data_IF_066169332521
#
_entry.id   IF_066169332521
#
_cell.length_a   1.000
_cell.length_b   1.000
_cell.length_c   1.000
_cell.angle_alpha   90.00
_cell.angle_beta   90.00
_cell.angle_gamma   90.00
#
_symmetry.space_group_name_H-M   'P 1'
#
loop_
_entity.id
_entity.type
_entity.pdbx_description
1 polymer ?
#
# COMPACT_ATOMS: atom_id res chain seq x y z
N UNK A 1 23.09 -1.67 39.07
CA UNK A 1 23.06 -0.83 38.66
C UNK A 1 23.75 -0.41 37.29
N UNK A 2 25.08 -0.77 36.73
CA UNK A 2 25.68 -0.17 35.48
C UNK A 2 25.32 -1.14 34.51
N UNK A 3 25.24 -2.16 34.78
CA UNK A 3 24.41 -3.05 33.81
C UNK A 3 22.91 -2.77 33.22
N UNK A 4 21.76 -2.68 34.15
CA UNK A 4 20.30 -1.85 33.85
C UNK A 4 20.25 -0.59 33.10
N UNK A 5 21.86 -0.01 33.49
CA UNK A 5 21.77 1.52 32.47
C UNK A 5 22.68 1.01 31.08
N UNK A 6 23.21 0.18 31.06
CA UNK A 6 23.50 -0.43 29.60
C UNK A 6 22.67 -0.64 28.79
N UNK A 7 21.52 -1.79 29.42
CA UNK A 7 20.56 -2.69 28.94
C UNK A 7 19.26 -0.99 28.01
N UNK A 8 19.64 0.03 29.41
CA UNK A 8 17.78 0.49 28.83
C UNK A 8 19.29 1.42 27.62
N UNK A 9 19.98 1.89 27.54
CA UNK A 9 20.53 2.52 26.95
C UNK A 9 20.75 1.84 25.59
N UNK A 10 20.43 0.68 25.19
CA UNK A 10 21.12 0.09 23.87
C UNK A 10 19.49 -0.21 23.76
N UNK A 11 18.72 -0.31 24.57
CA UNK A 11 16.87 -0.55 23.98
C UNK A 11 16.68 1.09 23.52
N UNK A 12 17.25 1.87 24.34
CA UNK A 12 16.85 3.07 23.45
C UNK A 12 17.34 3.60 22.28
N UNK A 13 18.17 2.99 22.53
CA UNK A 13 19.54 3.22 21.10
C UNK A 13 18.49 2.48 20.16
N UNK A 14 18.33 1.20 20.23
CA UNK A 14 17.42 0.35 19.36
C UNK A 14 16.23 0.92 18.72
N UNK A 15 15.06 1.64 19.65
CA UNK A 15 14.32 2.57 19.53
C UNK A 15 14.26 3.46 18.91
N UNK A 16 15.34 4.47 19.11
CA UNK A 16 15.57 5.05 18.42
C UNK A 16 16.07 5.22 17.19
N UNK A 17 16.92 3.89 16.34
CA UNK A 17 17.29 3.76 15.45
C UNK A 17 16.23 2.59 14.51
N UNK A 18 15.14 2.60 15.28
CA UNK A 18 13.79 1.99 14.32
C UNK A 18 13.18 3.06 14.40
N UNK A 19 12.89 3.98 15.34
CA UNK A 19 12.35 5.37 14.72
C UNK A 19 12.92 6.11 13.58
N UNK A 20 14.46 6.51 13.79
CA UNK A 20 15.06 7.26 13.06
C UNK A 20 14.36 6.57 11.45
N UNK A 21 14.87 5.02 11.34
CA UNK A 21 15.50 4.28 10.41
C UNK A 21 13.31 4.50 9.51
N UNK A 22 12.39 4.47 10.53
CA UNK A 22 11.10 4.29 10.00
C UNK A 22 10.17 5.56 9.83
N UNK A 23 10.78 6.40 10.43
CA UNK A 23 10.61 8.51 9.93
C UNK A 23 11.65 8.41 8.88
N UNK A 24 12.79 8.18 8.24
CA UNK A 24 13.19 8.84 7.23
C UNK A 24 13.19 7.99 6.03
N UNK A 25 12.27 7.00 5.53
CA UNK A 25 12.07 6.36 4.30
C UNK A 25 11.70 6.87 3.83
N UNK A 26 11.90 7.75 2.59
CA UNK A 26 11.57 8.11 1.33
C UNK A 26 10.48 7.19 0.83
N UNK A 27 9.65 7.98 0.09
CA UNK A 27 8.49 7.05 -0.78
C UNK A 27 8.90 5.71 -1.88
N UNK A 28 10.08 6.48 -2.21
CA UNK A 28 10.59 5.74 -3.20
C UNK A 28 11.77 4.27 -2.30
N UNK A 29 11.76 4.76 -1.10
CA UNK A 29 12.58 3.62 -0.61
C UNK A 29 11.41 2.40 -0.12
N UNK A 30 9.94 2.97 0.40
CA UNK A 30 8.50 2.37 0.89
C UNK A 30 8.55 0.92 -0.78
N UNK A 31 8.56 1.95 -1.67
CA UNK A 31 7.76 1.32 -2.80
C UNK A 31 8.57 0.18 -3.57
N UNK A 32 10.41 0.41 -3.13
CA UNK A 32 11.02 -0.67 -3.93
C UNK A 32 11.17 -1.95 -2.47
N UNK A 33 11.21 -1.58 -1.34
CA UNK A 33 10.97 -2.67 -0.10
C UNK A 33 9.59 -3.54 -0.40
N UNK A 34 8.48 -2.73 -0.85
CA UNK A 34 7.45 -3.42 -1.19
C UNK A 34 7.55 -4.29 -2.22
N UNK A 35 8.12 -3.75 -3.67
CA UNK A 35 8.16 -4.71 -4.90
C UNK A 35 9.15 -6.01 -4.38
N UNK A 36 10.49 -6.18 -3.97
CA UNK A 36 11.09 -6.51 -3.53
C UNK A 36 10.14 -7.56 -2.78
N UNK A 37 9.12 -7.37 -1.67
CA UNK A 37 8.17 -8.51 -1.17
C UNK A 37 7.49 -8.90 -2.06
N UNK A 38 6.96 -8.00 -3.07
CA UNK A 38 6.16 -8.72 -3.73
C UNK A 38 6.46 -9.93 -5.02
N UNK A 39 8.24 -9.52 -5.25
CA UNK A 39 8.51 -10.59 -5.72
C UNK A 39 9.17 -11.94 -4.92
N UNK A 40 8.98 -11.60 -3.54
CA UNK A 40 9.44 -12.89 -3.09
C UNK A 40 8.10 -13.49 -2.82
N UNK A 41 7.39 -13.40 -2.58
CA UNK A 41 5.32 -13.96 -2.81
C UNK A 41 5.07 -14.30 -3.93
N UNK A 42 5.55 -14.30 -5.33
CA UNK A 42 5.35 -14.23 -6.64
C UNK A 42 4.26 -13.72 -6.86
N UNK A 43 4.24 -12.25 -6.70
CA UNK A 43 2.92 -11.65 -6.71
C UNK A 43 3.54 -10.32 -7.63
N UNK A 44 2.54 -9.89 -8.81
CA UNK A 44 3.59 -8.79 -9.85
C UNK A 44 2.62 -7.39 -9.84
N UNK A 45 1.32 -7.02 -9.29
CA UNK A 45 0.73 -6.19 -8.89
C UNK A 45 0.16 -6.38 -7.73
N UNK A 46 0.25 -5.08 -6.45
CA UNK A 46 -0.75 -4.87 -5.92
C UNK A 46 -1.42 -3.78 -5.54
N UNK A 47 -2.72 -4.19 -5.10
CA UNK A 47 -3.83 -3.00 -5.31
C UNK A 47 -3.80 -2.47 -3.81
N UNK A 48 -3.83 -1.42 -3.39
CA UNK A 48 -4.01 -0.45 -1.60
C UNK A 48 -5.12 0.83 -2.22
N UNK A 49 -6.34 -0.12 -1.18
CA UNK A 49 -7.17 1.35 -1.55
C UNK A 49 -7.34 2.45 -0.35
N UNK A 50 -8.23 3.17 0.12
CA UNK A 50 -8.10 3.90 0.83
C UNK A 50 -9.61 3.32 1.97
N UNK A 51 -9.35 2.24 2.52
CA UNK A 51 -10.37 1.88 2.57
C UNK A 51 -10.05 0.96 4.23
N UNK A 52 -10.76 0.45 5.05
CA UNK A 52 -10.81 -0.31 6.28
C UNK A 52 -11.98 -1.48 6.02
N UNK A 53 -11.37 -2.66 7.12
CA UNK A 53 -12.59 -3.47 6.83
C UNK A 53 -14.22 -2.99 6.97
N UNK A 54 -14.06 -1.94 7.57
CA UNK A 54 -15.48 -1.83 8.03
C UNK A 54 -16.08 -0.37 6.85
N UNK A 55 -15.51 -0.43 5.84
CA UNK A 55 -15.26 1.07 4.67
C UNK A 55 -16.20 2.40 5.51
N UNK A 56 -15.32 2.32 6.94
CA UNK A 56 -15.26 3.70 7.68
C UNK A 56 -14.93 4.97 6.20
N UNK A 57 -15.67 5.98 6.83
CA UNK A 57 -15.98 7.19 5.92
C UNK A 57 -14.55 8.10 6.26
N UNK A 58 -14.12 7.65 7.82
CA UNK A 58 -12.77 7.95 8.51
C UNK A 58 -12.06 7.10 8.61
N UNK A 59 -11.19 6.59 7.76
CA UNK A 59 -10.01 5.43 8.25
C UNK A 59 -9.42 5.83 9.40
N UNK A 60 -9.46 4.61 10.31
CA UNK A 60 -8.24 4.87 11.08
C UNK A 60 -6.91 4.72 10.97
N UNK A 61 -5.79 5.41 11.38
CA UNK A 61 -4.24 5.16 11.12
C UNK A 61 -3.36 4.12 11.16
N UNK A 62 -4.12 2.99 11.49
CA UNK A 62 -3.24 1.58 11.16
C UNK A 62 -3.77 1.31 9.66
N UNK A 63 -5.19 1.47 9.20
CA UNK A 63 -5.66 1.47 7.84
C UNK A 63 -5.01 2.33 6.84
N UNK A 64 -4.67 2.94 7.09
CA UNK A 64 -4.04 4.36 6.39
C UNK A 64 -2.89 3.83 5.48
N UNK A 65 -2.29 2.45 4.87
CA UNK A 65 -1.29 1.96 3.83
C UNK A 65 -1.25 2.54 2.83
N UNK A 66 -2.43 2.86 2.21
CA UNK A 66 -2.22 4.24 0.85
C UNK A 66 -1.71 5.01 1.31
N UNK A 67 -1.92 6.09 2.47
CA UNK A 67 -1.63 7.16 2.44
C UNK A 67 0.09 6.81 2.99
N UNK A 68 0.69 6.09 3.34
CA UNK A 68 2.08 5.29 3.98
C UNK A 68 2.66 5.03 2.72
N UNK A 69 2.19 4.12 1.70
CA UNK A 69 2.82 3.86 0.46
C UNK A 69 2.99 5.29 -0.37
N UNK A 70 2.19 5.82 -0.07
CA UNK A 70 2.17 7.14 -1.41
C UNK A 70 2.47 8.44 -0.65
N UNK A 71 2.55 8.82 0.66
CA UNK A 71 2.33 10.26 0.76
C UNK A 71 1.24 10.94 0.61
N UNK A 72 0.41 10.46 -0.02
CA UNK A 72 -0.41 11.15 -0.90
C UNK A 72 -1.78 11.02 0.60
N UNK A 73 -2.41 12.23 1.01
CA UNK A 73 -2.89 12.62 2.10
C UNK A 73 -4.75 12.71 2.12
N UNK A 74 -4.57 12.87 1.02
CA UNK A 74 -6.40 12.95 0.34
C UNK A 74 -6.85 11.55 0.83
N UNK A 75 -8.81 11.13 1.42
CA UNK A 75 -8.95 10.71 1.63
C UNK A 75 -9.30 9.73 0.85
N UNK A 76 -9.84 9.64 -0.13
CA UNK A 76 -10.01 9.23 -1.23
C UNK A 76 -8.73 8.72 -2.52
N UNK A 77 -8.84 7.49 -2.59
CA UNK A 77 -7.61 7.27 -3.93
C UNK A 77 -7.08 5.59 -3.85
N UNK A 78 -6.90 4.84 -4.88
CA UNK A 78 -5.75 3.96 -4.95
C UNK A 78 -4.50 3.63 -5.39
N UNK A 79 -3.75 3.07 -4.63
CA UNK A 79 -1.86 3.03 -5.11
C UNK A 79 -2.28 1.72 -5.54
N UNK A 80 -1.63 1.86 -6.89
CA UNK A 80 -1.45 0.17 -7.31
C UNK A 80 0.02 0.28 -7.90
N UNK A 81 0.73 -0.71 -7.02
CA UNK A 81 2.26 -0.76 -7.86
C UNK A 81 2.38 -2.28 -8.13
N UNK A 82 3.45 -2.12 -9.02
CA UNK A 82 4.00 -3.11 -10.02
C UNK A 82 5.25 -3.45 -9.75
N UNK A 83 5.82 -4.69 -10.36
CA UNK A 83 7.75 -4.65 -10.28
C UNK A 83 8.13 -3.72 -10.86
N UNK A 84 7.67 -2.64 -11.84
CA UNK A 84 8.20 -1.45 -12.71
C UNK A 84 7.78 -0.11 -12.33
N UNK A 85 5.86 -0.07 -12.30
CA UNK A 85 5.29 1.42 -12.43
C UNK A 85 4.70 1.14 -10.56
N UNK A 86 4.38 2.69 -10.77
CA UNK A 86 3.65 2.54 -9.47
C UNK A 86 2.61 3.99 -9.98
N UNK A 87 1.05 3.72 -9.68
CA UNK A 87 0.15 4.77 -9.90
C UNK A 87 -1.36 4.90 -8.99
N UNK A 88 -1.25 5.94 -8.62
CA UNK A 88 -2.23 6.90 -7.90
C UNK A 88 -3.29 7.16 -8.57
N UNK A 89 -4.33 6.38 -8.27
CA UNK A 89 -6.09 6.89 -8.78
C UNK A 89 -6.68 7.73 -8.07
N UNK A 90 -7.11 8.99 -7.99
CA UNK A 90 -8.01 9.85 -7.41
C UNK A 90 -8.91 10.59 -7.94
N UNK A 91 -10.00 11.16 -7.44
CA UNK A 91 -10.77 12.19 -8.29
C UNK A 91 -10.76 13.40 -8.12
N UNK A 92 -11.18 13.97 -9.08
CA UNK A 92 -11.39 15.26 -8.91
C UNK A 92 -10.95 16.41 -7.60
N UNK A 93 -11.61 15.92 -6.73
CA UNK A 93 -11.31 16.65 -5.59
C UNK A 93 -10.08 17.04 -5.28
N UNK A 94 -8.65 15.89 -5.12
CA UNK A 94 -7.70 15.59 -4.88
C UNK A 94 -6.46 15.79 -5.62
N UNK A 95 -6.73 16.62 -7.31
CA UNK A 95 -5.73 16.27 -8.49
C UNK A 95 -4.81 17.39 -8.04
N UNK A 96 -4.99 18.58 -7.65
CA UNK A 96 -3.88 19.86 -7.45
C UNK A 96 -2.93 19.02 -5.94
N UNK A 97 -3.83 18.31 -4.83
CA UNK A 97 -3.19 18.03 -3.56
C UNK A 97 -2.53 16.75 -4.21
N UNK A 98 -2.32 16.04 -5.14
CA UNK A 98 -2.03 14.70 -5.66
C UNK A 98 -0.80 14.92 -6.73
N UNK A 99 -1.13 16.17 -7.42
CA UNK A 99 0.35 16.57 -8.14
C UNK A 99 1.20 17.00 -7.47
N UNK A 100 0.69 18.27 -6.18
CA UNK A 100 2.15 18.74 -5.58
C UNK A 100 3.13 17.09 -4.41
N UNK A 101 1.57 16.51 -3.96
CA UNK A 101 2.28 15.63 -2.76
C UNK A 101 2.88 13.84 -3.72
N UNK A 102 2.95 14.08 -4.88
CA UNK A 102 3.72 12.90 -5.59
C UNK A 102 4.76 13.40 -6.38
N UNK A 103 5.06 14.38 -6.29
CA UNK A 103 5.84 15.09 -6.88
C UNK A 103 7.46 14.49 -6.52
N UNK A 104 8.24 13.79 -7.49
CA UNK A 104 9.48 13.10 -6.36
C UNK A 104 9.06 11.80 -6.59
N UNK A 105 7.90 11.15 -6.20
CA UNK A 105 7.87 9.82 -5.27
C UNK A 105 8.09 8.78 -6.38
N UNK A 106 8.02 9.16 -7.97
CA UNK A 106 8.09 8.20 -9.18
C UNK A 106 6.72 7.40 -9.07
N UNK A 107 5.67 7.95 -8.16
CA UNK A 107 4.06 7.53 -8.72
C UNK A 107 3.62 8.38 -10.25
N UNK A 108 3.11 7.50 -10.39
CA UNK A 108 2.22 8.37 -11.93
C UNK A 108 1.07 9.03 -11.22
N UNK A 109 0.46 9.98 -11.61
CA UNK A 109 -1.02 10.57 -11.34
C UNK A 109 -2.13 10.03 -12.29
N UNK A 110 -2.72 9.50 -11.82
CA UNK A 110 -4.35 8.89 -12.75
C UNK A 110 -5.30 9.91 -11.82
N UNK A 111 -5.50 10.69 -12.96
CA UNK A 111 -6.63 11.99 -12.49
C UNK A 111 -8.08 10.90 -13.32
N UNK A 112 -8.89 9.89 -12.09
CA UNK A 112 -10.11 9.40 -11.98
C UNK A 112 -11.50 10.13 -13.42
N UNK A 113 -11.98 9.53 -13.90
CA UNK A 113 -13.24 9.66 -14.36
C UNK A 113 -13.15 11.00 -16.17
N UNK A 114 -11.69 11.32 -15.96
CA UNK A 114 -10.74 11.58 -17.56
C UNK A 114 -11.26 10.93 -18.47
N UNK A 115 -11.64 11.09 -19.86
CA UNK A 115 -11.63 10.41 -20.92
C UNK A 115 -10.07 9.58 -21.12
N UNK A 116 -9.05 10.42 -20.98
CA UNK A 116 -8.05 9.74 -20.85
C UNK A 116 -7.35 8.74 -19.78
N UNK A 117 -7.66 8.97 -19.06
CA UNK A 117 -6.92 7.75 -17.89
C UNK A 117 -7.84 6.74 -17.90
N UNK A 118 -6.59 5.76 -17.58
CA UNK A 118 -6.86 4.20 -18.23
C UNK A 118 -7.99 3.68 -16.37
N UNK A 119 -8.59 2.70 -16.67
CA UNK A 119 -8.86 2.82 -15.46
C UNK A 119 -7.65 1.63 -14.62
N UNK A 120 -8.20 1.12 -13.07
CA UNK A 120 -7.31 0.21 -12.71
C UNK A 120 -7.01 -1.09 -12.84
N UNK A 121 -7.94 -1.53 -14.07
CA UNK A 121 -8.33 -2.85 -14.62
C UNK A 121 -7.48 -2.27 -16.14
N UNK A 122 -7.19 -1.85 -16.81
CA UNK A 122 -7.04 -0.99 -18.24
C UNK A 122 -5.57 -1.05 -18.10
N UNK A 123 -5.15 -0.78 -16.68
CA UNK A 123 -3.40 -0.17 -16.05
C UNK A 123 -3.20 -1.65 -16.11
N UNK A 124 -4.14 -2.50 -15.33
CA UNK A 124 -2.99 -3.98 -14.96
C UNK A 124 -3.03 -4.68 -16.19
N UNK A 125 -4.12 -4.60 -16.84
CA UNK A 125 -4.10 -5.27 -18.52
C UNK A 125 -2.75 -5.06 -19.69
N UNK A 126 -2.77 -3.56 -19.45
CA UNK A 126 -1.39 -3.52 -20.26
C UNK A 126 -0.02 -3.63 -19.82
N UNK A 127 0.47 -4.05 -18.68
CA UNK A 127 1.10 -3.82 -17.95
C UNK A 127 1.80 -5.25 -17.28
N UNK A 128 0.66 -6.09 -17.13
CA UNK A 128 0.76 -7.20 -16.77
C UNK A 128 0.36 -8.71 -18.00
N UNK A 129 0.84 -9.75 -17.80
CA UNK A 129 0.78 -10.71 -18.82
C UNK A 129 0.20 -12.07 -18.42
N UNK A 130 -0.29 -12.75 -19.22
CA UNK A 130 -1.04 -13.98 -18.87
C UNK A 130 -0.54 -14.26 -17.58
N UNK A 131 -0.54 -15.40 -16.44
CA UNK A 131 0.00 -15.56 -15.55
C UNK A 131 0.19 -15.26 -14.79
N UNK A 132 0.17 -13.57 -14.52
CA UNK A 132 0.60 -12.80 -13.45
C UNK A 132 -0.25 -12.44 -12.53
N UNK A 133 0.40 -12.02 -11.45
CA UNK A 133 -0.72 -12.74 -10.15
C UNK A 133 -0.77 -11.02 -9.80
N UNK A 134 -2.08 -10.29 -8.99
CA UNK A 134 -2.53 -9.61 -8.87
C UNK A 134 -2.71 -9.61 -7.05
N UNK A 135 -1.77 -9.22 -6.48
CA UNK A 135 -2.53 -9.01 -4.93
C UNK A 135 -3.22 -8.16 -4.26
N UNK A 136 -4.05 -8.70 -3.70
CA UNK A 136 -4.82 -7.36 -2.13
C UNK A 136 -4.92 -7.93 -1.41
N UNK A 137 -4.66 -7.09 -0.11
CA UNK A 137 -5.25 -7.44 1.18
C UNK A 137 -6.79 -7.28 1.31
N UNK A 138 -7.12 -9.02 2.14
CA UNK A 138 -8.43 -9.29 1.78
C UNK A 138 -9.51 -8.79 2.55
N UNK A 139 -8.19 -8.43 3.57
CA UNK A 139 -9.37 -7.37 4.99
C UNK A 139 -9.90 -6.07 4.39
N UNK A 140 -9.65 -5.42 3.28
CA UNK A 140 -10.17 -4.23 3.54
C UNK A 140 -10.98 -4.28 1.92
N UNK A 141 -11.17 -5.23 0.92
CA UNK A 141 -11.74 -5.67 -0.23
C UNK A 141 -13.28 -6.72 0.48
N UNK A 142 -14.08 -5.81 -0.14
CA UNK A 142 -15.58 -6.63 -0.18
C UNK A 142 -15.08 -8.08 -0.40
N UNK A 143 -16.15 -9.24 -0.49
CA UNK A 143 -16.02 -10.55 -1.05
C UNK A 143 -16.70 -10.07 -2.51
N UNK A 144 -17.42 -9.30 -2.79
CA UNK A 144 -18.09 -8.86 -4.45
C UNK A 144 -17.07 -8.58 -4.97
N UNK A 145 -16.01 -6.92 -4.19
CA UNK A 145 -15.38 -6.35 -5.18
C UNK A 145 -13.86 -7.38 -5.38
N UNK A 146 -13.32 -8.30 -4.40
CA UNK A 146 -12.81 -9.23 -5.18
C UNK A 146 -13.22 -10.37 -6.03
N UNK A 147 -14.25 -10.66 -6.11
CA UNK A 147 -14.92 -11.73 -6.75
C UNK A 147 -14.99 -10.87 -8.21
N UNK A 148 -15.57 -9.59 -8.19
CA UNK A 148 -15.84 -8.79 -9.70
C UNK A 148 -14.41 -8.38 -9.87
N UNK A 149 -12.95 -8.51 -9.73
CA UNK A 149 -12.07 -8.25 -10.06
C UNK A 149 -11.21 -9.52 -10.67
N UNK A 150 -11.46 -10.34 -10.10
CA UNK A 150 -10.84 -11.80 -10.38
C UNK A 150 -11.36 -12.53 -11.88
N UNK A 151 -12.70 -12.16 -11.74
CA UNK A 151 -13.66 -12.22 -13.27
C UNK A 151 -12.90 -11.69 -14.42
N UNK A 152 -12.90 -10.11 -14.21
CA UNK A 152 -12.66 -9.28 -15.12
C UNK A 152 -11.10 -9.64 -15.17
N UNK A 153 -10.19 -9.79 -14.45
CA UNK A 153 -8.45 -10.17 -14.44
C UNK A 153 -8.21 -11.49 -15.18
N UNK A 154 -9.25 -12.41 -15.01
CA UNK A 154 -9.25 -13.83 -15.22
C UNK A 154 -9.39 -13.88 -17.21
N UNK A 155 -10.06 -12.97 -17.73
CA UNK A 155 -10.25 -12.75 -19.30
C UNK A 155 -8.62 -12.89 -19.93
N UNK A 156 -8.31 -12.28 -19.19
CA UNK A 156 -6.72 -12.04 -19.81
C UNK A 156 -5.83 -12.96 -19.29
N UNK A 157 -5.97 -13.89 -18.50
CA UNK A 157 -5.28 -15.32 -17.91
C UNK A 157 -4.62 -14.67 -16.52
N UNK A 158 -4.66 -12.97 -15.59
CA UNK A 158 -4.29 -12.75 -14.72
C UNK A 158 -5.08 -13.23 -13.31
N UNK A 159 -4.20 -13.70 -12.58
CA UNK A 159 -5.18 -14.19 -11.29
C UNK A 159 -5.14 -13.04 -9.99
N UNK A 160 -5.78 -13.10 -9.16
CA UNK A 160 -6.18 -12.23 -7.99
C UNK A 160 -5.79 -13.19 -6.92
N UNK A 161 -4.65 -12.90 -5.60
CA UNK A 161 -4.37 -13.31 -4.40
C UNK A 161 -4.92 -12.71 -3.44
N UNK A 162 -5.64 -13.04 -2.57
CA UNK A 162 -6.19 -12.20 -1.53
C UNK A 162 -4.82 -13.18 -0.43
N UNK A 163 -4.45 -12.13 0.18
CA UNK A 163 -3.14 -12.08 1.57
C UNK A 163 -4.25 -11.54 2.62
N UNK A 164 -4.34 -13.17 3.82
CA UNK A 164 -4.82 -12.81 4.80
C UNK A 164 -4.03 -12.00 5.62
N UNK A 165 -2.60 -11.91 5.82
CA UNK A 165 -2.14 -10.93 6.65
C UNK A 165 -1.64 -9.74 5.76
N UNK A 166 -1.59 -8.69 5.76
CA UNK A 166 -1.08 -7.03 5.08
C UNK A 166 0.30 -7.58 5.46
N UNK A 167 0.99 -7.36 4.20
CA UNK A 167 2.16 -7.54 4.00
C UNK A 167 2.68 -6.27 4.86
N UNK A 168 2.28 -5.40 5.51
CA UNK A 168 2.64 -4.89 6.55
C UNK A 168 2.84 -4.84 7.66
N UNK A 169 2.44 -6.22 8.17
CA UNK A 169 2.25 -6.66 9.46
C UNK A 169 3.23 -7.36 10.05
N UNK A 170 4.09 -8.72 8.86
CA UNK A 170 5.39 -9.48 9.64
C UNK A 170 6.40 -9.27 8.58
N UNK A 171 6.34 -7.97 7.98
CA UNK A 171 7.86 -7.75 7.05
C UNK A 171 8.23 -6.31 7.96
N UNK A 172 9.32 -6.31 7.45
CA UNK A 172 10.13 -4.96 7.63
C UNK A 172 9.84 -4.10 7.44
N UNK A 173 8.35 -4.04 6.52
CA UNK A 173 8.10 -2.46 6.44
C UNK A 173 6.71 -2.12 7.66
N UNK A 174 7.37 -1.24 8.23
CA UNK A 174 7.33 -0.25 9.39
C UNK A 174 6.06 0.45 9.41
N UNK A 175 5.15 0.57 8.69
CA UNK A 175 3.79 0.30 8.55
C UNK A 175 3.18 1.01 10.18
N UNK A 176 2.52 1.91 10.10
CA UNK A 176 2.76 2.20 12.07
C UNK A 176 1.10 1.37 12.72
N UNK A 177 1.99 0.24 13.72
CA UNK A 177 1.39 -0.31 14.00
C UNK A 177 0.37 -0.13 15.56
N UNK A 178 -0.44 0.46 15.59
CA UNK A 178 -1.29 0.66 16.91
C UNK A 178 -1.04 -0.35 17.76
N UNK A 179 -0.66 -0.19 19.13
CA UNK A 179 -0.40 -1.07 20.39
C UNK A 179 -1.71 -1.72 20.02
N UNK A 180 -1.62 -2.84 20.88
CA UNK A 180 -2.83 -4.00 20.30
C UNK A 180 -3.96 -3.18 21.61
N UNK A 181 -5.04 -2.88 21.11
CA UNK A 181 -6.18 -2.73 22.14
C UNK A 181 -6.23 -3.35 23.14
N UNK A 182 -6.05 -2.50 24.36
CA UNK A 182 -6.08 -3.63 26.31
C UNK A 182 -7.32 -4.37 25.91
N UNK A 183 -7.25 -5.49 26.09
CA UNK A 183 -8.21 -6.04 26.53
C UNK A 183 -8.70 -5.29 28.09
N UNK A 184 -9.12 -4.60 27.98
CA UNK A 184 -10.48 -4.09 29.53
C UNK A 184 -11.28 -5.44 30.25
#
# INVERSE_FOLDING_TARGET
>A
MKAENEEIINSFTRLLNYIYKNMAQTINQRIDALRALLKREGIDAFIIPSTDPHLSEYVAPYWKSREWISGFTGSAGTAVITTDKAGLWTDSRYFLQAEQQLEGSGIDLYKEMLPETPSILDFLRENLTANSVVGIDGKVFSTTQAIALQEDLAKNGITVKSIADPMYGQTALPCPKHPPLSTR
#
